data_IF_706686595390
#
_entry.id   IF_706686595390
#
_cell.length_a   1.000
_cell.length_b   1.000
_cell.length_c   1.000
_cell.angle_alpha   90.00
_cell.angle_beta   90.00
_cell.angle_gamma   90.00
#
_symmetry.space_group_name_H-M   'P 1'
#
loop_
_entity.id
_entity.type
_entity.pdbx_description
1 polymer ?
2 non-polymer ?
3 water ?
#
# COMPACT_ATOMS: atom_id res chain seq x y z
N UNK A 5 -20.95 0.97 -7.46
CA UNK A 5 -19.54 1.07 -7.74
C UNK A 5 -19.28 1.48 -9.20
N UNK A 6 -18.61 2.61 -9.38
CA UNK A 6 -18.26 3.09 -10.71
C UNK A 6 -16.89 2.56 -11.11
N UNK A 7 -16.86 1.67 -12.11
CA UNK A 7 -15.60 1.12 -12.57
C UNK A 7 -15.00 1.99 -13.68
N UNK A 8 -13.84 2.54 -13.41
CA UNK A 8 -13.17 3.44 -14.35
C UNK A 8 -12.06 2.70 -15.09
N UNK A 9 -12.29 2.44 -16.38
CA UNK A 9 -11.29 1.77 -17.20
C UNK A 9 -10.03 2.62 -17.33
N UNK A 10 -8.87 2.00 -17.13
CA UNK A 10 -7.61 2.71 -17.30
C UNK A 10 -7.00 2.39 -18.66
N UNK A 11 -6.94 3.40 -19.52
CA UNK A 11 -6.53 3.19 -20.91
C UNK A 11 -5.46 4.16 -21.34
N UNK A 12 -5.51 5.36 -20.80
CA UNK A 12 -4.55 6.38 -21.20
C UNK A 12 -4.36 7.44 -20.13
N UNK A 13 -3.12 7.88 -19.97
CA UNK A 13 -2.79 8.95 -19.05
C UNK A 13 -1.50 9.62 -19.52
N UNK A 14 -1.46 10.94 -19.40
CA UNK A 14 -0.23 11.69 -19.61
C UNK A 14 -0.10 12.71 -18.50
N UNK A 15 0.94 12.58 -17.68
CA UNK A 15 1.13 13.54 -16.59
C UNK A 15 1.29 14.93 -17.17
N UNK A 16 0.82 15.94 -16.44
CA UNK A 16 0.95 17.32 -16.93
C UNK A 16 2.42 17.67 -17.11
N UNK A 17 2.74 18.25 -18.27
CA UNK A 17 4.13 18.53 -18.61
C UNK A 17 4.62 17.56 -19.67
N UNK A 18 4.38 16.26 -19.45
CA UNK A 18 4.81 15.24 -20.39
C UNK A 18 4.06 15.32 -21.73
N UNK A 19 4.55 14.57 -22.71
CA UNK A 19 3.89 14.39 -24.00
C UNK A 19 3.43 12.93 -24.09
N UNK A 20 2.36 12.65 -24.81
CA UNK A 20 1.85 11.28 -24.93
C UNK A 20 2.97 10.28 -25.29
N UNK A 21 3.01 9.16 -24.58
CA UNK A 21 4.06 8.17 -24.78
C UNK A 21 3.58 6.89 -25.44
N UNK A 22 4.52 6.07 -25.90
CA UNK A 22 4.24 4.76 -26.48
C UNK A 22 5.44 3.85 -26.26
N UNK A 23 5.31 2.55 -26.58
CA UNK A 23 6.36 1.60 -26.22
C UNK A 23 7.73 1.92 -26.84
N UNK A 24 7.73 2.59 -27.99
CA UNK A 24 8.98 2.87 -28.70
C UNK A 24 9.80 3.96 -28.04
N UNK A 25 9.21 4.67 -27.09
CA UNK A 25 9.92 5.75 -26.40
C UNK A 25 10.68 5.28 -25.15
N UNK A 26 10.65 3.99 -24.89
CA UNK A 26 11.33 3.42 -23.72
C UNK A 26 12.29 2.29 -24.12
N UNK A 27 13.29 2.05 -23.27
CA UNK A 27 14.13 0.86 -23.40
C UNK A 27 14.25 0.14 -22.05
N UNK A 28 14.22 -1.18 -22.08
CA UNK A 28 14.33 -1.99 -20.87
C UNK A 28 15.76 -2.00 -20.32
N UNK A 29 15.89 -1.88 -19.00
CA UNK A 29 17.20 -1.95 -18.37
C UNK A 29 17.35 -3.22 -17.56
N UNK A 30 16.34 -3.54 -16.76
CA UNK A 30 16.38 -4.74 -15.93
C UNK A 30 15.05 -5.00 -15.27
N UNK A 31 14.99 -6.09 -14.52
CA UNK A 31 13.78 -6.40 -13.76
C UNK A 31 13.94 -5.90 -12.34
N UNK A 32 12.95 -5.14 -11.86
CA UNK A 32 12.99 -4.58 -10.51
C UNK A 32 12.38 -5.54 -9.50
N UNK A 33 11.42 -6.33 -9.96
CA UNK A 33 10.72 -7.23 -9.07
C UNK A 33 9.62 -7.99 -9.78
N UNK A 34 8.92 -8.82 -9.02
CA UNK A 34 7.88 -9.65 -9.58
C UNK A 34 6.70 -9.56 -8.62
N UNK A 35 5.53 -9.22 -9.14
CA UNK A 35 4.32 -9.18 -8.33
C UNK A 35 3.35 -10.25 -8.80
N UNK A 36 2.16 -10.26 -8.20
CA UNK A 36 1.11 -11.19 -8.57
C UNK A 36 0.68 -11.01 -10.03
N UNK A 37 0.73 -9.77 -10.50
CA UNK A 37 0.26 -9.46 -11.84
C UNK A 37 1.41 -9.27 -12.84
N UNK A 38 2.58 -9.79 -12.50
CA UNK A 38 3.69 -9.80 -13.43
C UNK A 38 4.96 -9.13 -12.94
N UNK A 39 5.95 -9.08 -13.82
CA UNK A 39 7.24 -8.48 -13.50
C UNK A 39 7.09 -6.97 -13.49
N UNK A 40 7.95 -6.29 -12.74
CA UNK A 40 8.03 -4.84 -12.82
C UNK A 40 9.41 -4.51 -13.38
N UNK A 41 9.46 -3.73 -14.45
CA UNK A 41 10.72 -3.49 -15.15
C UNK A 41 11.28 -2.09 -14.86
N UNK A 42 12.60 -1.98 -14.89
CA UNK A 42 13.22 -0.64 -14.94
C UNK A 42 13.38 -0.25 -16.40
N UNK A 43 12.91 0.95 -16.74
CA UNK A 43 13.02 1.41 -18.12
C UNK A 43 13.61 2.81 -18.17
N UNK A 44 14.20 3.17 -19.31
CA UNK A 44 14.70 4.51 -19.53
C UNK A 44 13.88 5.15 -20.64
N UNK A 45 13.42 6.38 -20.42
CA UNK A 45 12.73 7.15 -21.47
C UNK A 45 13.82 7.64 -22.41
N UNK A 46 13.70 7.33 -23.70
CA UNK A 46 14.79 7.66 -24.63
C UNK A 46 14.58 8.96 -25.39
N UNK A 47 13.36 9.49 -25.36
CA UNK A 47 13.09 10.72 -26.07
C UNK A 47 12.01 11.54 -25.38
N UNK A 48 11.96 12.83 -25.70
CA UNK A 48 10.95 13.69 -25.12
C UNK A 48 11.50 14.57 -24.02
N UNK A 49 10.63 15.41 -23.46
CA UNK A 49 11.01 16.38 -22.45
C UNK A 49 11.71 15.71 -21.27
N UNK A 50 11.33 14.47 -20.98
CA UNK A 50 11.91 13.72 -19.88
C UNK A 50 12.88 12.63 -20.35
N UNK A 51 13.48 12.83 -21.52
CA UNK A 51 14.45 11.86 -22.03
C UNK A 51 15.53 11.59 -20.98
N UNK A 52 15.95 10.33 -20.87
CA UNK A 52 17.03 9.89 -19.98
C UNK A 52 16.55 9.59 -18.56
N UNK A 53 15.31 9.98 -18.24
CA UNK A 53 14.71 9.70 -16.95
C UNK A 53 14.42 8.21 -16.79
N UNK A 54 14.58 7.69 -15.58
CA UNK A 54 14.27 6.29 -15.29
C UNK A 54 12.89 6.15 -14.63
N UNK A 55 12.18 5.09 -14.98
CA UNK A 55 10.85 4.85 -14.43
C UNK A 55 10.68 3.35 -14.18
N UNK A 56 9.68 2.98 -13.39
CA UNK A 56 9.27 1.57 -13.30
C UNK A 56 8.17 1.35 -14.33
N UNK A 57 8.09 0.14 -14.87
CA UNK A 57 7.03 -0.20 -15.83
C UNK A 57 6.31 -1.50 -15.48
N UNK A 58 4.98 -1.46 -15.51
CA UNK A 58 4.17 -2.67 -15.42
C UNK A 58 3.46 -2.89 -16.75
N UNK A 59 3.38 -4.14 -17.19
CA UNK A 59 2.67 -4.47 -18.41
C UNK A 59 1.56 -5.46 -18.10
N UNK A 60 0.32 -5.02 -18.24
CA UNK A 60 -0.85 -5.83 -17.88
C UNK A 60 -1.71 -6.07 -19.11
N UNK A 61 -2.75 -6.89 -18.95
CA UNK A 61 -3.74 -7.00 -20.00
C UNK A 61 -4.70 -5.83 -19.86
N UNK A 62 -5.11 -5.57 -18.63
CA UNK A 62 -5.98 -4.44 -18.36
C UNK A 62 -5.98 -4.06 -16.88
N UNK A 63 -6.59 -2.93 -16.58
CA UNK A 63 -6.68 -2.43 -15.22
C UNK A 63 -7.88 -1.50 -15.13
N UNK A 64 -8.58 -1.57 -13.99
CA UNK A 64 -9.70 -0.67 -13.77
C UNK A 64 -9.64 -0.13 -12.36
N UNK A 65 -10.22 1.04 -12.15
CA UNK A 65 -10.30 1.62 -10.82
C UNK A 65 -11.76 1.62 -10.37
N UNK A 66 -12.08 0.79 -9.38
CA UNK A 66 -13.43 0.73 -8.83
C UNK A 66 -13.61 1.83 -7.79
N UNK A 67 -14.56 2.72 -8.04
CA UNK A 67 -14.76 3.87 -7.16
C UNK A 67 -16.17 3.85 -6.60
N UNK A 68 -16.28 3.75 -5.27
CA UNK A 68 -17.58 3.80 -4.62
C UNK A 68 -18.04 5.24 -4.46
N UNK A 78 -8.81 12.85 -14.33
CA UNK A 78 -8.85 13.56 -13.06
C UNK A 78 -8.51 12.63 -11.91
N UNK A 79 -9.13 11.45 -11.86
CA UNK A 79 -8.90 10.52 -10.75
C UNK A 79 -7.44 10.08 -10.70
N UNK A 80 -6.82 9.90 -11.87
CA UNK A 80 -5.42 9.46 -11.91
C UNK A 80 -4.47 10.55 -11.45
N UNK A 81 -5.00 11.76 -11.30
CA UNK A 81 -4.27 12.88 -10.75
C UNK A 81 -4.60 13.05 -9.28
N UNK A 82 -5.86 12.80 -8.94
CA UNK A 82 -6.33 12.95 -7.56
C UNK A 82 -5.64 11.99 -6.60
N UNK A 83 -5.29 10.81 -7.12
CA UNK A 83 -4.67 9.78 -6.28
C UNK A 83 -3.24 10.13 -5.89
N UNK A 84 -2.69 11.21 -6.45
CA UNK A 84 -1.35 11.64 -6.07
C UNK A 84 -1.26 11.99 -4.58
N UNK A 85 -0.17 11.55 -3.96
CA UNK A 85 0.00 11.71 -2.53
C UNK A 85 1.49 11.53 -2.20
N UNK A 86 1.96 12.14 -1.10
CA UNK A 86 3.38 12.05 -0.72
C UNK A 86 3.85 10.60 -0.56
N UNK A 87 2.95 9.71 -0.14
CA UNK A 87 3.33 8.34 0.17
C UNK A 87 2.72 7.29 -0.77
N UNK A 88 2.36 7.73 -1.98
CA UNK A 88 1.83 6.84 -3.00
C UNK A 88 2.57 7.03 -4.31
N UNK A 89 2.90 5.93 -4.98
CA UNK A 89 3.65 6.00 -6.25
C UNK A 89 2.88 6.88 -7.23
N UNK A 90 3.62 7.64 -8.04
CA UNK A 90 2.98 8.47 -9.06
C UNK A 90 2.96 7.76 -10.41
N UNK A 91 1.83 7.83 -11.10
CA UNK A 91 1.69 7.31 -12.45
C UNK A 91 2.04 8.44 -13.41
N UNK A 92 3.03 8.21 -14.27
CA UNK A 92 3.47 9.23 -15.20
C UNK A 92 2.81 9.09 -16.57
N UNK A 93 2.63 7.84 -17.00
CA UNK A 93 1.97 7.56 -18.28
C UNK A 93 1.18 6.26 -18.21
N UNK A 94 0.13 6.17 -19.01
CA UNK A 94 -0.51 4.89 -19.28
C UNK A 94 -0.87 4.88 -20.77
N UNK A 95 -0.63 3.75 -21.44
CA UNK A 95 -1.00 3.61 -22.84
C UNK A 95 -1.25 2.16 -23.19
N UNK A 96 -2.04 1.92 -24.22
CA UNK A 96 -2.36 0.57 -24.66
C UNK A 96 -1.86 0.32 -26.08
N UNK A 97 -1.23 -0.83 -26.28
CA UNK A 97 -0.78 -1.24 -27.59
C UNK A 97 -0.82 -2.76 -27.69
N UNK A 98 -1.56 -3.27 -28.67
CA UNK A 98 -1.67 -4.71 -28.94
C UNK A 98 -2.34 -5.52 -27.83
N UNK A 99 -3.43 -4.99 -27.29
CA UNK A 99 -4.14 -5.67 -26.23
C UNK A 99 -3.34 -5.75 -24.95
N UNK A 100 -2.45 -4.78 -24.75
CA UNK A 100 -1.66 -4.69 -23.53
C UNK A 100 -1.76 -3.28 -22.97
N UNK A 101 -1.73 -3.17 -21.65
CA UNK A 101 -1.71 -1.87 -20.98
C UNK A 101 -0.34 -1.66 -20.33
N UNK A 102 0.30 -0.54 -20.65
CA UNK A 102 1.59 -0.20 -20.08
C UNK A 102 1.39 0.89 -19.05
N UNK A 103 1.93 0.68 -17.84
CA UNK A 103 1.90 1.71 -16.81
C UNK A 103 3.33 2.13 -16.50
N UNK A 104 3.58 3.43 -16.59
CA UNK A 104 4.91 3.98 -16.32
C UNK A 104 4.83 4.76 -15.02
N UNK A 105 5.59 4.31 -14.03
CA UNK A 105 5.45 4.79 -12.66
C UNK A 105 6.80 5.31 -12.13
N UNK A 106 6.77 6.08 -11.05
CA UNK A 106 8.00 6.43 -10.34
C UNK A 106 8.87 5.19 -10.20
N UNK A 107 10.17 5.37 -10.39
CA UNK A 107 11.15 4.37 -9.98
C UNK A 107 11.41 4.60 -8.49
N UNK A 108 10.91 3.68 -7.66
CA UNK A 108 11.11 3.77 -6.21
C UNK A 108 12.45 3.12 -5.86
N UNK A 109 13.36 3.91 -5.28
CA UNK A 109 14.77 3.52 -5.21
C UNK A 109 15.20 2.90 -3.87
N UNK A 110 14.32 2.91 -2.89
CA UNK A 110 14.69 2.52 -1.54
C UNK A 110 14.46 1.06 -1.16
N UNK A 111 13.90 0.27 -2.07
CA UNK A 111 13.64 -1.13 -1.79
C UNK A 111 12.42 -1.25 -0.89
N UNK A 112 12.03 -2.48 -0.55
CA UNK A 112 10.82 -2.65 0.25
C UNK A 112 11.07 -2.43 1.73
N UNK A 113 10.02 -2.04 2.45
CA UNK A 113 10.15 -1.68 3.86
C UNK A 113 10.60 -2.87 4.70
N UNK A 114 9.99 -4.02 4.45
CA UNK A 114 10.30 -5.20 5.26
C UNK A 114 11.77 -5.60 5.14
N UNK A 115 12.34 -5.42 3.95
CA UNK A 115 13.74 -5.76 3.75
C UNK A 115 14.65 -4.80 4.53
N UNK A 116 14.29 -3.52 4.54
CA UNK A 116 15.06 -2.51 5.27
C UNK A 116 15.03 -2.80 6.76
N UNK A 117 13.86 -3.18 7.27
CA UNK A 117 13.73 -3.51 8.69
C UNK A 117 14.54 -4.75 9.05
N UNK A 118 14.59 -5.71 8.13
CA UNK A 118 15.32 -6.97 8.39
C UNK A 118 16.82 -6.75 8.53
N UNK A 119 17.30 -5.62 8.03
CA UNK A 119 18.73 -5.30 8.11
C UNK A 119 19.10 -4.66 9.44
N UNK A 120 18.09 -4.47 10.30
CA UNK A 120 18.27 -3.84 11.61
C UNK A 120 17.94 -4.83 12.72
N UNK A 121 18.91 -5.12 13.59
CA UNK A 121 18.65 -6.01 14.72
C UNK A 121 17.74 -5.38 15.78
N UNK A 122 17.93 -4.09 16.06
CA UNK A 122 17.35 -3.46 17.24
C UNK A 122 16.15 -2.52 17.07
N UNK A 123 15.37 -2.62 15.99
CA UNK A 123 14.33 -1.59 15.80
C UNK A 123 13.23 -1.60 16.87
N UNK A 124 12.64 -0.43 17.09
CA UNK A 124 11.71 -0.21 18.19
C UNK A 124 10.28 0.00 17.74
N UNK A 125 9.37 0.02 18.71
CA UNK A 125 7.97 0.35 18.45
C UNK A 125 7.85 1.72 17.79
N UNK A 126 8.64 2.69 18.26
CA UNK A 126 8.57 4.04 17.72
C UNK A 126 9.05 4.10 16.27
N UNK A 127 10.03 3.27 15.91
CA UNK A 127 10.47 3.19 14.52
C UNK A 127 9.31 2.70 13.65
N UNK A 128 8.69 1.60 14.05
CA UNK A 128 7.58 1.04 13.30
C UNK A 128 6.41 2.02 13.20
N UNK A 129 6.16 2.75 14.28
CA UNK A 129 5.08 3.74 14.33
C UNK A 129 5.20 4.78 13.22
N UNK A 130 6.43 5.16 12.90
CA UNK A 130 6.66 6.16 11.86
C UNK A 130 6.12 5.67 10.52
N UNK A 131 6.46 4.43 10.17
CA UNK A 131 6.04 3.86 8.89
C UNK A 131 4.53 3.60 8.85
N UNK A 132 3.97 3.13 9.97
CA UNK A 132 2.53 2.94 10.03
C UNK A 132 1.79 4.26 9.85
N UNK A 133 2.31 5.32 10.45
CA UNK A 133 1.65 6.62 10.34
C UNK A 133 1.62 7.10 8.89
N UNK A 134 2.74 6.98 8.18
CA UNK A 134 2.74 7.38 6.77
C UNK A 134 1.77 6.51 5.95
N UNK A 135 1.77 5.21 6.23
CA UNK A 135 0.84 4.30 5.58
C UNK A 135 -0.62 4.69 5.83
N UNK A 136 -0.93 5.09 7.06
CA UNK A 136 -2.30 5.50 7.39
C UNK A 136 -2.74 6.72 6.57
N UNK A 137 -1.83 7.67 6.40
CA UNK A 137 -2.19 8.85 5.60
C UNK A 137 -2.48 8.44 4.16
N UNK A 138 -1.66 7.57 3.60
CA UNK A 138 -1.85 7.06 2.25
C UNK A 138 -3.20 6.34 2.08
N UNK A 139 -3.51 5.46 3.03
CA UNK A 139 -4.75 4.70 2.94
C UNK A 139 -5.97 5.60 3.00
N UNK A 140 -5.97 6.52 3.96
CA UNK A 140 -7.10 7.42 4.11
C UNK A 140 -7.24 8.30 2.87
N UNK A 141 -6.12 8.67 2.27
CA UNK A 141 -6.19 9.46 1.05
C UNK A 141 -7.02 8.74 0.00
N UNK A 142 -6.70 7.47 -0.22
CA UNK A 142 -7.44 6.66 -1.18
C UNK A 142 -8.90 6.53 -0.78
N UNK A 143 -9.15 6.26 0.50
CA UNK A 143 -10.53 6.14 0.98
C UNK A 143 -11.33 7.40 0.71
N UNK A 144 -10.69 8.55 0.83
CA UNK A 144 -11.35 9.84 0.63
C UNK A 144 -11.83 9.99 -0.81
N UNK A 145 -11.26 9.19 -1.71
CA UNK A 145 -11.61 9.21 -3.13
C UNK A 145 -12.55 8.06 -3.48
N UNK A 146 -12.99 7.32 -2.46
CA UNK A 146 -13.88 6.19 -2.69
C UNK A 146 -13.15 4.94 -3.14
N UNK A 147 -11.84 4.91 -2.90
CA UNK A 147 -11.01 3.80 -3.32
C UNK A 147 -10.66 2.95 -2.10
N UNK A 148 -10.67 1.63 -2.28
CA UNK A 148 -10.27 0.69 -1.24
C UNK A 148 -9.00 -0.02 -1.72
N UNK A 149 -7.97 -0.11 -0.88
CA UNK A 149 -6.72 -0.67 -1.38
C UNK A 149 -6.90 -2.13 -1.74
N UNK A 150 -7.60 -2.86 -0.88
CA UNK A 150 -8.04 -4.23 -1.13
C UNK A 150 -6.99 -5.30 -0.77
N UNK A 151 -5.83 -5.19 -1.42
CA UNK A 151 -4.84 -6.26 -1.40
C UNK A 151 -3.54 -5.81 -0.74
N UNK A 152 -3.66 -5.04 0.35
CA UNK A 152 -2.49 -4.48 1.02
C UNK A 152 -1.60 -5.57 1.58
N UNK A 153 -0.32 -5.56 1.19
CA UNK A 153 0.65 -6.55 1.64
C UNK A 153 2.05 -5.93 1.64
N UNK A 154 3.02 -6.56 2.33
CA UNK A 154 4.37 -5.99 2.43
C UNK A 154 5.03 -5.66 1.10
N UNK A 155 4.82 -6.49 0.09
CA UNK A 155 5.43 -6.32 -1.22
C UNK A 155 4.98 -5.03 -1.92
N UNK A 156 3.89 -4.45 -1.44
CA UNK A 156 3.39 -3.20 -2.00
C UNK A 156 3.89 -1.97 -1.25
N UNK A 157 4.68 -2.20 -0.21
CA UNK A 157 5.12 -1.10 0.64
C UNK A 157 6.60 -0.90 0.44
N UNK A 158 6.94 0.08 -0.39
CA UNK A 158 8.33 0.39 -0.71
C UNK A 158 8.80 1.68 -0.05
N UNK A 159 10.06 2.03 -0.32
CA UNK A 159 10.65 3.23 0.24
C UNK A 159 11.25 4.02 -0.91
N UNK A 160 11.19 5.34 -0.80
CA UNK A 160 11.90 6.18 -1.77
C UNK A 160 13.34 6.38 -1.34
N UNK A 161 14.08 7.20 -2.08
CA UNK A 161 15.51 7.35 -1.82
C UNK A 161 15.77 8.00 -0.47
N UNK A 162 14.77 8.68 0.07
CA UNK A 162 14.91 9.37 1.35
C UNK A 162 14.43 8.52 2.51
N UNK A 163 13.87 7.36 2.20
CA UNK A 163 13.42 6.42 3.23
C UNK A 163 11.97 6.58 3.65
N UNK A 164 11.21 7.40 2.92
CA UNK A 164 9.78 7.54 3.21
C UNK A 164 8.96 6.46 2.51
N UNK A 165 7.78 6.16 3.08
CA UNK A 165 6.88 5.17 2.51
C UNK A 165 6.39 5.55 1.12
N UNK A 166 6.32 4.55 0.24
CA UNK A 166 5.67 4.71 -1.06
C UNK A 166 4.91 3.44 -1.42
N UNK A 167 3.58 3.52 -1.49
CA UNK A 167 2.78 2.36 -1.93
C UNK A 167 3.00 2.14 -3.43
N UNK A 168 3.04 0.88 -3.86
CA UNK A 168 3.33 0.60 -5.27
C UNK A 168 2.09 0.63 -6.15
N UNK A 169 0.94 0.82 -5.54
CA UNK A 169 -0.29 0.95 -6.32
C UNK A 169 -1.25 1.87 -5.58
N UNK A 170 -2.42 2.10 -6.18
CA UNK A 170 -3.41 2.99 -5.59
C UNK A 170 -4.81 2.43 -5.76
N UNK A 171 -4.92 1.10 -5.72
CA UNK A 171 -6.23 0.46 -5.72
C UNK A 171 -6.70 -0.07 -7.06
N UNK A 172 -5.81 -0.21 -8.03
CA UNK A 172 -6.20 -0.76 -9.32
C UNK A 172 -6.63 -2.22 -9.23
N UNK A 173 -7.71 -2.54 -9.92
CA UNK A 173 -8.09 -3.93 -10.15
C UNK A 173 -7.45 -4.35 -11.47
N UNK A 174 -6.44 -5.21 -11.39
CA UNK A 174 -5.61 -5.54 -12.54
C UNK A 174 -5.89 -6.91 -13.13
N UNK A 175 -5.53 -7.09 -14.39
CA UNK A 175 -5.55 -8.40 -15.04
C UNK A 175 -4.18 -8.62 -15.68
N UNK A 176 -3.49 -9.67 -15.26
CA UNK A 176 -2.18 -9.99 -15.83
C UNK A 176 -2.36 -10.41 -17.29
N UNK A 177 -1.28 -10.36 -18.05
CA UNK A 177 -1.35 -10.66 -19.48
C UNK A 177 -1.62 -12.13 -19.74
N UNK A 189 -2.11 -14.09 -1.21
CA UNK A 189 -1.88 -13.49 0.09
C UNK A 189 -3.16 -13.25 0.87
N UNK A 190 -3.71 -14.33 1.43
CA UNK A 190 -4.91 -14.23 2.24
C UNK A 190 -4.56 -13.78 3.65
N UNK A 191 -3.28 -13.88 4.00
CA UNK A 191 -2.85 -13.60 5.37
C UNK A 191 -3.20 -12.20 5.86
N UNK A 192 -3.36 -11.27 4.93
CA UNK A 192 -3.63 -9.88 5.29
C UNK A 192 -5.09 -9.49 5.09
N UNK A 193 -5.90 -10.42 4.60
CA UNK A 193 -7.28 -10.13 4.23
C UNK A 193 -8.26 -10.12 5.41
N UNK A 194 -9.17 -9.16 5.41
CA UNK A 194 -10.15 -9.03 6.49
C UNK A 194 -11.19 -10.15 6.46
N UNK A 195 -11.74 -10.50 7.63
CA UNK A 195 -12.71 -11.60 7.72
C UNK A 195 -13.88 -11.42 6.75
N UNK A 196 -14.40 -10.20 6.65
CA UNK A 196 -15.52 -9.93 5.76
C UNK A 196 -15.13 -10.12 4.29
N UNK A 197 -13.84 -10.00 4.01
CA UNK A 197 -13.33 -10.23 2.66
C UNK A 197 -13.18 -11.73 2.40
N UNK A 198 -12.62 -12.42 3.37
CA UNK A 198 -12.42 -13.87 3.27
C UNK A 198 -13.72 -14.61 2.96
N UNK A 199 -14.80 -14.26 3.65
CA UNK A 199 -16.07 -14.96 3.48
C UNK A 199 -16.98 -14.32 2.42
N UNK A 200 -16.42 -13.37 1.67
CA UNK A 200 -17.13 -12.75 0.55
C UNK A 200 -18.45 -12.09 0.93
N UNK A 201 -18.62 -11.76 2.21
CA UNK A 201 -19.88 -11.20 2.70
C UNK A 201 -20.06 -9.73 2.33
N UNK A 202 -18.95 -9.01 2.25
CA UNK A 202 -18.99 -7.59 1.97
C UNK A 202 -17.60 -7.00 1.81
N UNK A 203 -17.53 -5.67 1.72
CA UNK A 203 -16.27 -5.01 1.44
C UNK A 203 -16.42 -3.49 1.57
N UNK A 204 -15.69 -2.90 2.51
CA UNK A 204 -15.61 -1.46 2.61
C UNK A 204 -14.17 -1.07 2.91
N UNK A 205 -13.92 0.22 3.10
CA UNK A 205 -12.58 0.68 3.45
C UNK A 205 -12.14 0.14 4.81
N UNK A 206 -13.10 -0.35 5.60
CA UNK A 206 -12.79 -0.92 6.90
C UNK A 206 -11.87 -2.14 6.78
N UNK A 207 -11.99 -2.85 5.67
CA UNK A 207 -11.12 -4.00 5.43
C UNK A 207 -9.64 -3.60 5.36
N UNK A 208 -9.36 -2.38 4.90
CA UNK A 208 -7.97 -1.93 4.81
C UNK A 208 -7.36 -1.73 6.19
N UNK A 209 -8.18 -1.34 7.16
CA UNK A 209 -7.66 -1.10 8.51
C UNK A 209 -7.37 -2.42 9.22
N UNK A 210 -8.08 -3.49 8.83
CA UNK A 210 -7.71 -4.83 9.31
C UNK A 210 -6.35 -5.22 8.78
N UNK A 211 -6.14 -5.05 7.47
CA UNK A 211 -4.85 -5.38 6.87
C UNK A 211 -3.74 -4.58 7.57
N UNK A 212 -4.04 -3.32 7.83
CA UNK A 212 -3.15 -2.41 8.56
C UNK A 212 -2.75 -3.01 9.91
N UNK A 213 -3.74 -3.50 10.66
CA UNK A 213 -3.46 -4.17 11.92
C UNK A 213 -2.57 -5.39 11.75
N UNK A 214 -2.81 -6.16 10.69
CA UNK A 214 -1.98 -7.34 10.44
C UNK A 214 -0.53 -6.94 10.18
N UNK A 215 -0.33 -5.91 9.36
CA UNK A 215 1.02 -5.42 9.12
C UNK A 215 1.69 -4.94 10.41
N UNK A 216 0.95 -4.19 11.22
CA UNK A 216 1.44 -3.74 12.52
C UNK A 216 1.86 -4.91 13.40
N UNK A 217 0.99 -5.90 13.51
CA UNK A 217 1.27 -7.12 14.28
C UNK A 217 2.56 -7.77 13.79
N UNK A 218 2.68 -7.89 12.47
CA UNK A 218 3.83 -8.58 11.90
C UNK A 218 5.13 -7.81 12.12
N UNK A 219 5.09 -6.48 11.99
CA UNK A 219 6.31 -5.69 12.20
C UNK A 219 6.73 -5.66 13.66
N UNK A 220 5.75 -5.69 14.56
CA UNK A 220 6.03 -5.57 15.98
C UNK A 220 6.40 -6.90 16.64
N UNK A 221 6.02 -8.02 16.03
CA UNK A 221 6.28 -9.32 16.64
C UNK A 221 7.14 -10.26 15.80
N UNK A 222 7.26 -9.97 14.51
CA UNK A 222 8.01 -10.82 13.60
C UNK A 222 7.24 -12.06 13.15
N UNK A 223 5.95 -12.11 13.49
CA UNK A 223 5.12 -13.24 13.11
C UNK A 223 3.77 -12.76 12.60
N UNK A 224 3.12 -13.55 11.77
CA UNK A 224 1.75 -13.27 11.34
C UNK A 224 0.78 -13.72 12.42
N UNK A 225 -0.33 -12.99 12.57
CA UNK A 225 -1.32 -13.37 13.59
C UNK A 225 -2.08 -14.64 13.20
N UNK A 226 -2.34 -14.81 11.90
CA UNK A 226 -3.09 -15.97 11.42
C UNK A 226 -2.41 -16.63 10.23
N UNK A 227 -1.96 -17.86 10.41
CA UNK A 227 -1.38 -18.60 9.30
C UNK A 227 -1.42 -20.10 9.56
N UNK A 228 -2.11 -20.82 8.69
CA UNK A 228 -2.19 -22.26 8.80
C UNK A 228 -1.26 -22.95 7.82
N UNK A 229 -1.49 -24.25 7.61
CA UNK A 229 -0.63 -25.05 6.73
C UNK A 229 -0.97 -24.81 5.26
N UNK A 230 -2.16 -24.27 5.01
CA UNK A 230 -2.55 -23.92 3.65
C UNK A 230 -3.55 -22.77 3.67
N UNK A 231 -3.90 -22.27 2.49
CA UNK A 231 -4.82 -21.14 2.38
C UNK A 231 -6.18 -21.42 3.00
N UNK A 232 -6.69 -22.63 2.78
CA UNK A 232 -7.97 -23.05 3.33
C UNK A 232 -8.01 -22.88 4.85
N UNK A 233 -6.95 -23.32 5.52
CA UNK A 233 -6.89 -23.25 6.97
C UNK A 233 -6.63 -21.83 7.47
N UNK A 234 -5.79 -21.10 6.74
CA UNK A 234 -5.51 -19.70 7.10
C UNK A 234 -6.81 -18.91 7.12
N UNK A 235 -7.65 -19.14 6.11
CA UNK A 235 -8.93 -18.45 6.01
C UNK A 235 -9.83 -18.76 7.20
N UNK A 236 -9.89 -20.03 7.58
CA UNK A 236 -10.70 -20.42 8.73
C UNK A 236 -10.18 -19.75 9.99
N UNK A 237 -8.85 -19.68 10.11
CA UNK A 237 -8.23 -19.04 11.27
C UNK A 237 -8.60 -17.56 11.33
N UNK A 238 -8.53 -16.87 10.20
CA UNK A 238 -8.91 -15.46 10.13
C UNK A 238 -10.33 -15.26 10.65
N UNK A 239 -11.20 -16.22 10.34
CA UNK A 239 -12.61 -16.10 10.70
C UNK A 239 -12.92 -16.43 12.16
N UNK A 240 -12.22 -17.40 12.73
CA UNK A 240 -12.64 -17.95 14.03
C UNK A 240 -11.56 -18.17 15.09
N UNK A 241 -10.29 -18.13 14.70
CA UNK A 241 -9.23 -18.49 15.63
C UNK A 241 -9.03 -17.46 16.75
N UNK A 242 -8.54 -17.91 17.90
CA UNK A 242 -8.14 -17.00 18.96
C UNK A 242 -6.82 -16.35 18.56
N UNK A 243 -6.50 -15.24 19.20
CA UNK A 243 -5.23 -14.57 18.96
C UNK A 243 -4.71 -14.00 20.26
N UNK A 244 -3.54 -14.47 20.68
CA UNK A 244 -2.90 -13.98 21.88
C UNK A 244 -2.42 -12.55 21.69
N UNK A 245 -2.60 -11.73 22.71
CA UNK A 245 -2.07 -10.36 22.67
C UNK A 245 -0.58 -10.40 23.03
N UNK A 246 0.26 -9.84 22.15
CA UNK A 246 1.71 -9.78 22.41
C UNK A 246 1.99 -9.04 23.72
N UNK A 247 2.71 -9.68 24.64
CA UNK A 247 2.84 -9.15 25.99
C UNK A 247 3.96 -8.13 26.20
N UNK A 248 4.83 -7.99 25.20
CA UNK A 248 5.99 -7.12 25.36
C UNK A 248 5.85 -5.83 24.57
N UNK A 249 4.63 -5.56 24.13
CA UNK A 249 4.28 -4.32 23.48
C UNK A 249 3.75 -3.32 24.50
N UNK A 250 3.82 -2.05 24.16
CA UNK A 250 3.34 -1.00 25.05
C UNK A 250 1.84 -1.16 25.20
N UNK A 251 1.29 -0.66 26.32
CA UNK A 251 -0.17 -0.67 26.48
C UNK A 251 -0.86 0.00 25.31
N UNK A 252 -0.27 1.10 24.81
CA UNK A 252 -0.86 1.82 23.67
C UNK A 252 -0.89 0.95 22.41
N UNK A 253 0.20 0.24 22.14
CA UNK A 253 0.23 -0.65 20.99
C UNK A 253 -0.80 -1.78 21.13
N UNK A 254 -0.88 -2.35 22.32
CA UNK A 254 -1.84 -3.42 22.57
C UNK A 254 -3.26 -2.92 22.33
N UNK A 255 -3.55 -1.71 22.78
CA UNK A 255 -4.88 -1.13 22.60
C UNK A 255 -5.21 -0.95 21.12
N UNK A 256 -4.27 -0.42 20.34
CA UNK A 256 -4.52 -0.23 18.92
C UNK A 256 -4.81 -1.58 18.25
N UNK A 257 -4.00 -2.59 18.56
CA UNK A 257 -4.24 -3.92 18.02
C UNK A 257 -5.65 -4.42 18.36
N UNK A 258 -6.05 -4.29 19.61
CA UNK A 258 -7.37 -4.73 20.00
C UNK A 258 -8.46 -4.03 19.20
N UNK A 259 -8.28 -2.73 18.94
CA UNK A 259 -9.31 -1.94 18.26
C UNK A 259 -9.36 -2.18 16.75
N UNK A 260 -8.24 -2.59 16.17
CA UNK A 260 -8.18 -2.88 14.74
C UNK A 260 -8.66 -4.31 14.45
N UNK A 261 -8.40 -5.21 15.39
CA UNK A 261 -8.72 -6.61 15.18
C UNK A 261 -10.15 -6.95 15.61
N UNK A 262 -11.11 -6.13 15.19
CA UNK A 262 -12.52 -6.46 15.38
C UNK A 262 -13.01 -7.15 14.11
N UNK A 263 -13.64 -8.31 14.27
CA UNK A 263 -14.10 -9.07 13.11
C UNK A 263 -15.35 -8.44 12.50
N UNK A 264 -16.09 -7.69 13.30
CA UNK A 264 -17.19 -6.88 12.79
C UNK A 264 -16.66 -5.55 12.27
N UNK A 265 -16.71 -5.34 10.95
CA UNK A 265 -16.09 -4.19 10.28
C UNK A 265 -16.67 -2.87 10.80
N UNK A 266 -17.94 -2.89 11.17
CA UNK A 266 -18.61 -1.67 11.64
C UNK A 266 -18.06 -1.22 12.98
N UNK A 267 -17.44 -2.14 13.72
CA UNK A 267 -16.94 -1.83 15.06
C UNK A 267 -15.43 -1.63 15.08
N UNK A 268 -14.82 -1.65 13.90
CA UNK A 268 -13.37 -1.60 13.79
C UNK A 268 -12.91 -0.15 13.82
N UNK A 269 -11.75 0.12 14.43
CA UNK A 269 -11.24 1.49 14.50
C UNK A 269 -11.11 2.02 13.08
N UNK A 270 -11.57 3.25 12.88
CA UNK A 270 -11.56 3.86 11.56
C UNK A 270 -12.91 3.83 10.86
N UNK A 271 -13.82 3.01 11.36
CA UNK A 271 -15.13 2.85 10.73
C UNK A 271 -16.23 3.68 11.42
N UNK A 272 -15.87 4.37 12.48
CA UNK A 272 -16.82 5.18 13.21
C UNK A 272 -17.08 6.51 12.53
N UNK A 273 -17.85 7.39 13.20
CA UNK A 273 -18.22 8.71 12.70
C UNK A 273 -17.01 9.57 12.31
N UNK A 274 -15.97 9.54 13.15
CA UNK A 274 -14.81 10.40 12.92
C UNK A 274 -13.81 9.77 11.95
N UNK A 275 -14.15 8.61 11.41
CA UNK A 275 -13.32 7.96 10.40
C UNK A 275 -11.88 7.83 10.83
N UNK A 276 -10.97 8.25 9.93
CA UNK A 276 -9.54 8.10 10.17
C UNK A 276 -9.07 8.85 11.41
N UNK A 277 -9.82 9.86 11.84
CA UNK A 277 -9.44 10.59 13.06
C UNK A 277 -9.45 9.67 14.28
N UNK A 278 -10.25 8.61 14.23
CA UNK A 278 -10.27 7.62 15.30
C UNK A 278 -8.89 6.99 15.45
N UNK A 279 -8.23 6.80 14.31
CA UNK A 279 -6.89 6.22 14.29
C UNK A 279 -5.83 7.24 14.64
N UNK A 280 -5.91 8.43 14.04
CA UNK A 280 -4.90 9.46 14.27
C UNK A 280 -4.85 9.93 15.72
N UNK A 281 -5.98 9.91 16.40
CA UNK A 281 -6.04 10.38 17.79
C UNK A 281 -5.76 9.27 18.80
N UNK A 282 -5.54 8.06 18.31
CA UNK A 282 -5.30 6.94 19.21
C UNK A 282 -3.98 7.12 19.96
N UNK A 283 -3.94 6.66 21.20
CA UNK A 283 -2.79 6.87 22.06
C UNK A 283 -1.47 6.36 21.45
N UNK A 284 -1.55 5.31 20.64
CA UNK A 284 -0.37 4.76 19.99
C UNK A 284 0.32 5.85 19.16
N UNK A 285 -0.46 6.73 18.57
CA UNK A 285 0.09 7.72 17.65
C UNK A 285 0.26 9.09 18.30
N UNK A 286 0.19 9.17 19.63
CA UNK A 286 0.27 10.45 20.33
C UNK A 286 1.58 11.20 20.06
N UNK A 287 2.63 10.47 19.71
CA UNK A 287 3.93 11.10 19.45
C UNK A 287 4.05 11.72 18.05
N UNK A 288 3.06 11.46 17.21
CA UNK A 288 3.14 11.86 15.80
C UNK A 288 2.44 13.20 15.54
N UNK A 289 3.16 14.13 14.91
CA UNK A 289 2.54 15.34 14.38
C UNK A 289 2.17 15.04 12.93
N UNK A 290 0.88 14.83 12.69
CA UNK A 290 0.39 14.38 11.38
C UNK A 290 0.65 15.40 10.27
N UNK A 291 0.61 16.67 10.61
CA UNK A 291 0.84 17.70 9.60
C UNK A 291 2.31 17.73 9.17
N UNK A 292 3.22 17.67 10.14
CA UNK A 292 4.65 17.59 9.84
C UNK A 292 4.94 16.32 9.07
N UNK A 293 4.30 15.22 9.48
CA UNK A 293 4.47 13.95 8.78
C UNK A 293 4.11 14.07 7.30
N UNK A 294 2.94 14.64 7.02
CA UNK A 294 2.47 14.80 5.64
C UNK A 294 3.49 15.58 4.80
N UNK A 295 4.06 16.61 5.40
CA UNK A 295 4.97 17.51 4.72
C UNK A 295 6.40 16.96 4.64
N UNK A 296 6.57 15.73 5.12
CA UNK A 296 7.87 15.06 5.11
C UNK A 296 8.92 15.82 5.91
N UNK A 297 8.49 16.46 6.99
CA UNK A 297 9.39 17.18 7.89
C UNK A 297 10.08 16.23 8.86
N UNK A 298 9.47 15.06 9.08
CA UNK A 298 10.03 14.11 10.03
C UNK A 298 10.97 13.13 9.35
N UNK A 299 12.20 13.05 9.85
CA UNK A 299 13.18 12.13 9.28
C UNK A 299 12.78 10.68 9.57
N UNK A 300 12.86 9.82 8.56
CA UNK A 300 12.57 8.40 8.75
C UNK A 300 13.59 7.78 9.71
N UNK A 301 13.20 6.74 10.45
CA UNK A 301 14.10 6.11 11.42
C UNK A 301 15.38 5.60 10.78
N UNK A 302 15.28 5.14 9.54
CA UNK A 302 16.40 4.53 8.84
C UNK A 302 16.54 5.12 7.45
N UNK A 303 17.77 5.20 6.95
CA UNK A 303 17.97 5.66 5.59
C UNK A 303 18.35 4.51 4.67
N UNK A 304 17.85 4.53 3.43
CA UNK A 304 18.17 3.53 2.42
C UNK A 304 19.68 3.28 2.32
#
# INVERSE_FOLDING_TARGET
MEGSIKEIAITHHVKEGHEKADPSQFELLKVLGQGSFGKVFLVKKISGSDARQLYAMKVLKKATLKVRDRVRTKMERDILVEVNHPFIVKLHYAFQTEGKLYLILDFLRGGDLFTRLSKEVMFTEEDVKFYLAELALALDHLHSLGIIYRDLKPENILLDEEGHIKLTDFGLSKESIDHEKKAYSFCGTVEYMAPEVVNRRGHTQSADWWSFGVLMFEMLTGTLPFQGKDRKETMTMILKAKLGMPQFLSPEAQSLLRMLFKRNPANRLGAGPDGVEEIKRHSFFSTIDWNKLYRREIHPPFKPATGRPEDTFYFDPEFTAKTPK
#
